data_IF_862875723730
#
_entry.id   IF_862875723730
#
_cell.length_a   1.000
_cell.length_b   1.000
_cell.length_c   1.000
_cell.angle_alpha   90.00
_cell.angle_beta   90.00
_cell.angle_gamma   90.00
#
_symmetry.space_group_name_H-M   'P 1'
#
loop_
_entity.id
_entity.type
_entity.pdbx_description
1 polymer ?
#
# COMPACT_ATOMS: atom_id res chain seq x y z
N UNK A 1 31.76 1.86 54.34
CA UNK A 1 31.53 2.91 52.86
C UNK A 1 30.80 3.64 53.79
N UNK A 2 30.90 5.01 53.41
CA UNK A 2 30.23 6.00 53.63
C UNK A 2 28.41 6.85 53.56
N UNK A 3 27.61 6.04 54.13
CA UNK A 3 25.74 5.99 53.44
C UNK A 3 26.05 7.63 52.53
N UNK A 4 26.87 8.64 52.37
CA UNK A 4 27.05 9.84 51.37
C UNK A 4 27.36 9.26 50.27
N UNK A 5 28.39 8.34 50.15
CA UNK A 5 28.72 7.66 48.73
C UNK A 5 27.56 6.59 47.96
N UNK A 6 26.98 5.87 48.80
CA UNK A 6 25.51 5.13 47.85
C UNK A 6 25.11 5.79 47.90
N UNK A 7 24.48 6.95 48.13
CA UNK A 7 23.65 8.20 47.53
C UNK A 7 24.11 8.99 46.39
N UNK A 8 25.02 9.37 46.10
CA UNK A 8 25.84 9.58 45.01
C UNK A 8 26.02 8.56 43.70
N UNK A 9 26.35 7.59 43.90
CA UNK A 9 25.91 6.30 43.00
C UNK A 9 24.93 6.29 42.53
N UNK A 10 23.65 6.40 43.63
CA UNK A 10 21.97 5.98 43.38
C UNK A 10 21.90 7.00 42.42
N UNK A 11 21.93 8.13 42.38
CA UNK A 11 21.80 9.64 41.64
C UNK A 11 22.41 9.05 40.34
N UNK A 12 23.98 8.85 40.59
CA UNK A 12 24.78 8.96 38.92
C UNK A 12 24.04 7.56 37.96
N UNK A 13 23.37 6.77 38.15
CA UNK A 13 23.09 5.70 37.79
C UNK A 13 21.69 5.82 37.37
N UNK A 14 20.35 6.63 38.65
CA UNK A 14 19.52 6.94 37.81
C UNK A 14 19.43 8.33 36.77
N UNK A 15 20.24 9.48 36.76
CA UNK A 15 20.92 10.09 35.59
C UNK A 15 21.70 9.22 34.36
N UNK A 16 21.78 8.18 34.67
CA UNK A 16 22.54 7.35 33.72
C UNK A 16 21.64 6.65 32.69
N UNK A 17 20.42 6.44 33.10
CA UNK A 17 19.30 5.72 32.86
C UNK A 17 18.46 6.61 31.85
N UNK A 18 18.87 7.94 32.79
CA UNK A 18 17.30 8.60 32.11
C UNK A 18 18.17 9.43 31.10
N UNK A 19 19.63 9.50 31.44
CA UNK A 19 20.30 9.70 29.57
C UNK A 19 19.69 8.89 28.41
N UNK A 20 19.59 7.46 28.61
CA UNK A 20 19.62 6.89 27.80
C UNK A 20 18.05 6.71 27.58
N UNK A 21 17.03 6.68 28.37
CA UNK A 21 15.90 7.24 28.02
C UNK A 21 15.63 8.39 27.22
N UNK A 22 16.47 9.34 27.46
CA UNK A 22 16.49 10.64 26.50
C UNK A 22 16.70 10.55 24.71
N UNK A 23 17.95 9.82 24.97
CA UNK A 23 18.16 9.66 23.73
C UNK A 23 17.53 8.45 22.75
N UNK A 24 16.89 7.42 23.72
CA UNK A 24 15.68 6.76 23.00
C UNK A 24 14.45 7.34 22.70
N UNK A 25 14.31 8.26 23.11
CA UNK A 25 13.52 9.31 22.15
C UNK A 25 13.64 10.17 21.54
N UNK A 26 15.06 10.33 21.58
CA UNK A 26 15.38 11.40 20.27
C UNK A 26 15.58 10.74 19.13
N UNK A 27 15.67 9.23 19.09
CA UNK A 27 15.73 8.03 17.98
C UNK A 27 14.23 8.26 17.09
N UNK A 28 13.44 7.98 18.38
CA UNK A 28 12.17 7.89 17.84
C UNK A 28 11.42 9.16 16.81
N UNK A 29 11.97 10.32 17.76
CA UNK A 29 11.59 11.40 16.95
C UNK A 29 12.39 11.37 15.48
N UNK A 30 13.69 10.92 14.97
CA UNK A 30 14.12 11.03 13.73
C UNK A 30 13.82 10.15 13.01
N UNK A 31 13.68 9.14 13.73
CA UNK A 31 12.65 7.97 12.73
C UNK A 31 11.19 8.76 12.63
N UNK A 32 10.72 9.13 13.27
CA UNK A 32 8.85 9.58 13.00
C UNK A 32 9.14 10.52 12.12
N UNK A 33 10.39 11.85 12.03
CA UNK A 33 10.37 12.55 10.85
C UNK A 33 11.01 12.32 9.69
N UNK A 34 11.89 11.46 9.62
CA UNK A 34 11.89 10.73 8.19
C UNK A 34 11.27 10.44 7.50
N UNK A 35 9.91 9.57 8.14
CA UNK A 35 8.51 8.79 7.70
C UNK A 35 7.55 9.64 7.16
N UNK A 36 7.61 10.77 7.54
CA UNK A 36 7.21 11.65 7.32
C UNK A 36 7.51 12.92 5.80
N UNK A 37 6.72 12.67 4.81
CA UNK A 37 7.79 12.78 3.44
C UNK A 37 7.61 15.17 3.46
N UNK A 38 6.65 15.66 3.98
CA UNK A 38 6.49 16.81 4.52
C UNK A 38 8.36 17.44 4.96
N UNK A 39 8.64 16.60 6.36
CA UNK A 39 9.80 16.41 6.70
C UNK A 39 11.11 16.42 6.17
N UNK A 40 11.00 15.51 5.50
CA UNK A 40 12.42 14.86 4.83
C UNK A 40 13.28 16.56 4.47
N UNK A 41 14.60 16.18 4.86
CA UNK A 41 15.89 16.98 4.52
C UNK A 41 15.54 18.44 5.11
N UNK A 42 14.39 19.01 6.45
CA UNK A 42 14.33 19.94 6.84
C UNK A 42 14.42 19.91 8.07
N UNK A 43 14.87 20.72 8.96
CA UNK A 43 14.97 20.88 10.48
C UNK A 43 13.57 21.41 10.70
N UNK A 44 12.86 20.32 11.67
CA UNK A 44 11.61 20.28 12.10
C UNK A 44 11.89 20.17 14.01
N UNK A 45 11.08 21.22 14.58
CA UNK A 45 10.86 21.40 16.17
C UNK A 45 10.24 20.03 15.79
N UNK A 46 10.00 19.46 17.66
CA UNK A 46 9.54 18.13 18.72
C UNK A 46 7.64 18.59 18.05
N UNK A 47 7.27 19.78 18.07
CA UNK A 47 6.08 19.66 18.33
C UNK A 47 5.51 19.56 16.43
N UNK A 48 6.05 20.24 15.67
CA UNK A 48 6.13 20.35 14.00
C UNK A 48 6.12 18.83 13.36
N UNK A 49 6.73 18.40 14.44
CA UNK A 49 7.13 16.59 14.19
C UNK A 49 5.82 16.04 14.00
N UNK A 50 5.81 16.03 15.19
CA UNK A 50 3.78 15.45 15.99
C UNK A 50 2.96 15.79 15.08
N UNK A 51 2.82 17.48 14.53
CA UNK A 51 1.95 18.35 14.10
C UNK A 51 1.71 17.46 12.66
N UNK A 52 2.90 17.22 11.74
CA UNK A 52 2.78 16.95 10.45
C UNK A 52 2.74 15.28 10.46
N UNK A 53 3.34 15.07 11.68
CA UNK A 53 2.75 13.11 11.40
C UNK A 53 1.41 13.25 11.29
N UNK A 54 0.54 13.81 12.75
CA UNK A 54 -1.04 13.77 12.51
C UNK A 54 -1.41 14.04 11.10
N UNK A 55 -1.18 15.30 10.78
CA UNK A 55 -1.45 15.63 9.37
C UNK A 55 -1.67 14.50 7.94
N UNK A 56 -0.40 14.07 8.08
CA UNK A 56 0.07 12.95 7.36
C UNK A 56 -0.93 11.70 7.57
N UNK A 57 -1.25 11.14 8.61
CA UNK A 57 -1.68 9.90 9.22
C UNK A 57 -3.48 10.33 8.39
N UNK A 58 -3.97 11.45 8.68
CA UNK A 58 -5.37 11.91 8.50
C UNK A 58 -4.82 11.90 6.90
N UNK A 59 -4.05 12.50 6.41
CA UNK A 59 -4.25 12.69 4.81
C UNK A 59 -4.12 11.11 3.96
N UNK A 60 -3.57 10.26 4.51
CA UNK A 60 -3.12 9.12 4.20
C UNK A 60 -4.36 7.80 3.94
N UNK A 61 -4.96 8.30 5.87
CA UNK A 61 -6.40 7.86 5.87
C UNK A 61 -7.56 7.92 4.99
N UNK A 62 -7.83 9.15 4.45
CA UNK A 62 -8.62 9.88 3.12
C UNK A 62 -7.99 9.25 1.85
N UNK A 63 -6.57 9.32 1.52
CA UNK A 63 -6.27 8.73 0.31
C UNK A 63 -6.56 7.18 0.02
N UNK A 64 -6.23 6.34 0.86
CA UNK A 64 -6.79 5.07 0.83
C UNK A 64 -7.88 4.74 0.81
N UNK A 65 -8.90 5.28 1.34
CA UNK A 65 -10.22 5.44 1.12
C UNK A 65 -10.88 5.56 -0.39
N UNK A 66 -10.61 6.97 -0.90
CA UNK A 66 -10.42 7.28 -2.02
C UNK A 66 -9.94 5.86 -2.71
N UNK A 67 -8.57 5.30 -2.65
CA UNK A 67 -8.07 4.19 -3.89
C UNK A 67 -9.12 3.20 -3.66
N UNK A 68 -9.62 3.17 -1.91
CA UNK A 68 -10.48 1.86 -1.87
C UNK A 68 -11.74 1.95 -2.91
N UNK A 69 -12.51 3.12 -2.95
CA UNK A 69 -14.03 3.01 -3.58
C UNK A 69 -13.12 3.30 -4.98
N UNK A 70 -11.89 3.58 -5.69
CA UNK A 70 -11.98 3.70 -7.29
C UNK A 70 -11.89 1.90 -7.62
N UNK A 71 -11.03 1.08 -6.55
CA UNK A 71 -10.63 -0.45 -6.63
C UNK A 71 -12.37 -0.93 -7.24
N UNK A 72 -12.99 -0.48 -6.03
CA UNK A 72 -14.41 -1.20 -6.00
C UNK A 72 -15.49 -0.45 -7.14
N UNK A 73 -15.37 0.64 -7.82
CA UNK A 73 -15.70 0.93 -9.10
C UNK A 73 -15.36 0.35 -9.70
N UNK A 74 -13.88 -0.06 -10.27
CA UNK A 74 -13.60 -0.51 -11.65
C UNK A 74 -13.76 -1.86 -11.25
N UNK A 75 -13.74 -2.68 -9.91
CA UNK A 75 -14.21 -3.81 -10.17
C UNK A 75 -15.46 -4.40 -10.40
N UNK A 76 -16.74 -3.01 -10.29
CA UNK A 76 -17.97 -3.28 -10.46
C UNK A 76 -18.17 -2.89 -12.10
N UNK A 77 -17.41 -2.15 -12.63
CA UNK A 77 -17.07 -2.05 -14.12
C UNK A 77 -16.66 -3.14 -14.93
N UNK A 78 -15.44 -3.90 -14.41
CA UNK A 78 -15.62 -4.90 -15.17
C UNK A 78 -16.17 -6.13 -14.85
N UNK A 79 -17.04 -6.27 -14.31
CA UNK A 79 -18.22 -7.60 -13.78
C UNK A 79 -18.36 -7.22 -14.87
N UNK A 80 -19.32 -5.76 -15.18
CA UNK A 80 -20.69 -5.10 -16.07
C UNK A 80 -20.13 -5.63 -17.60
N UNK A 81 -18.98 -5.17 -17.81
CA UNK A 81 -18.26 -5.54 -19.12
C UNK A 81 -17.56 -7.19 -19.17
N UNK A 82 -17.64 -7.79 -18.67
CA UNK A 82 -16.93 -9.28 -18.55
C UNK A 82 -18.68 -10.30 -18.83
N UNK A 83 -19.74 -9.60 -18.13
CA UNK A 83 -21.28 -9.64 -18.61
C UNK A 83 -21.35 -10.32 -19.68
N UNK A 84 -21.37 -8.41 -20.31
CA UNK A 84 -21.65 -7.99 -21.78
C UNK A 84 -20.61 -9.13 -22.74
N UNK A 85 -19.43 -9.33 -22.63
CA UNK A 85 -18.84 -9.89 -23.43
C UNK A 85 -18.93 -11.53 -23.36
N UNK A 86 -19.89 -12.27 -22.34
CA UNK A 86 -20.21 -13.29 -22.54
C UNK A 86 -21.77 -13.71 -22.96
N UNK A 87 -22.72 -12.55 -23.36
CA UNK A 87 -23.85 -12.20 -24.14
C UNK A 87 -23.91 -12.37 -25.56
N UNK A 88 -22.32 -12.19 -25.92
CA UNK A 88 -22.43 -12.60 -27.80
C UNK A 88 -22.26 -13.84 -28.00
N UNK A 89 -23.69 -14.28 -28.80
CA UNK A 89 -23.83 -15.78 -29.07
C UNK A 89 -22.53 -15.92 -29.84
N UNK A 90 -22.07 -16.73 -29.87
CA UNK A 90 -20.84 -17.09 -31.28
C UNK A 90 -22.45 -17.04 -32.45
N UNK A 91 -22.02 -16.83 -33.20
CA UNK A 91 -23.27 -16.83 -34.20
C UNK A 91 -23.79 -18.29 -34.88
N UNK A 92 -25.09 -18.90 -34.40
CA UNK A 92 -25.56 -19.57 -33.87
C UNK A 92 -25.28 -19.76 -35.62
N UNK A 93 -24.51 -20.54 -36.24
CA UNK A 93 -24.73 -20.91 -38.20
C UNK A 93 -25.82 -21.61 -37.78
N UNK A 94 -26.92 -21.41 -37.88
CA UNK A 94 -28.40 -22.30 -38.22
C UNK A 94 -27.94 -21.94 -39.79
N UNK A 95 -27.99 -22.86 -39.99
CA UNK A 95 -29.09 -23.34 -40.94
C UNK A 95 -28.32 -24.30 -42.47
N UNK A 96 -28.68 -25.68 -42.74
CA UNK A 96 -28.09 -26.58 -43.06
C UNK A 96 -28.15 -26.99 -44.40
N UNK A 97 -26.62 -27.16 -45.23
CA UNK A 97 -26.64 -27.99 -46.40
C UNK A 97 -25.52 -28.85 -45.95
N UNK A 98 -26.14 -30.40 -46.43
CA UNK A 98 -25.41 -31.61 -45.91
C UNK A 98 -26.09 -32.76 -46.29
N UNK A 99 -27.09 -32.65 -47.17
CA UNK A 99 -27.23 -34.00 -48.14
C UNK A 99 -26.13 -34.17 -49.21
N UNK A 100 -25.59 -34.92 -49.29
CA UNK A 100 -25.07 -35.76 -51.12
C UNK A 100 -23.51 -36.29 -50.55
N UNK A 101 -23.33 -37.50 -50.40
CA UNK A 101 -22.35 -38.31 -51.11
C UNK A 101 -21.16 -37.68 -51.57
N UNK A 102 -20.11 -38.16 -51.20
CA UNK A 102 -18.81 -38.56 -52.31
C UNK A 102 -18.24 -37.35 -53.33
N UNK A 103 -17.20 -37.33 -52.93
CA UNK A 103 -15.91 -36.80 -54.35
C UNK A 103 -14.73 -36.41 -53.48
N UNK A 104 -13.63 -36.40 -54.08
CA UNK A 104 -11.93 -36.01 -54.06
C UNK A 104 -11.97 -35.10 -54.39
N UNK A 105 -11.14 -34.18 -53.58
CA UNK A 105 -10.04 -34.04 -54.07
C UNK A 105 -8.73 -32.90 -53.43
N UNK A 106 -7.53 -33.65 -53.14
CA UNK A 106 -6.20 -32.77 -52.38
C UNK A 106 -6.03 -31.26 -53.05
N UNK A 107 -6.45 -30.40 -52.29
CA UNK A 107 -5.24 -28.92 -52.73
C UNK A 107 -4.81 -28.99 -51.72
N UNK A 108 -3.34 -28.68 -51.96
CA UNK A 108 -2.20 -28.66 -51.50
C UNK A 108 -2.12 -27.19 -51.42
N UNK A 109 -2.01 -26.75 -50.06
CA UNK A 109 -0.95 -25.28 -49.45
C UNK A 109 0.27 -24.89 -50.13
N UNK A 110 0.23 -24.10 -50.61
CA UNK A 110 1.77 -23.26 -50.15
C UNK A 110 1.97 -22.15 -51.12
N UNK A 111 2.58 -21.29 -49.37
CA UNK A 111 3.23 -20.53 -49.64
C UNK A 111 3.90 -20.32 -48.42
#
# INVERSE_FOLDING_TARGET
INSNDEIADKRAHHNALERKRRDHIKDSFHSLRDSVPALQGEKASRAQILDKATEYIQYMRRKNHTHQQDIDDLKRQNALLEQQGNTVPLPFFSSGWGGGVGGTDNFVFHA
#
